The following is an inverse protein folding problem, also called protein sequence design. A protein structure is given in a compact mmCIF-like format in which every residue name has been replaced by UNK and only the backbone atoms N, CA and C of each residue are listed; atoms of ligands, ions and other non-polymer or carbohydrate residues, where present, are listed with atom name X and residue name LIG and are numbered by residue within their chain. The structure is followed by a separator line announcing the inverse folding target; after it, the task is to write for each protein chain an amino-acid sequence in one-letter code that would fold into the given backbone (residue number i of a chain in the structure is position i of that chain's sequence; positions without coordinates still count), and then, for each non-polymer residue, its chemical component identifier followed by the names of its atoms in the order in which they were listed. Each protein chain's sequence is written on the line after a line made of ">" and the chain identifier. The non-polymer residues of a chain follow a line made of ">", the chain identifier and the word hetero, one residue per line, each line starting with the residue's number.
data_IF_909747408895
#
_entry.id   IF_909747408895
#
_cell.length_a   1.000
_cell.length_b   1.000
_cell.length_c   1.000
_cell.angle_alpha   90.00
_cell.angle_beta   90.00
_cell.angle_gamma   90.00
#
_symmetry.space_group_name_H-M   'P 1'
#
loop_
_entity.id
_entity.type
_entity.pdbx_description
1 polymer ?
#
# COMPACT_ATOMS: atom_id res chain seq x y z
N UNK A 1 -16.78 -18.69 -17.81
CA UNK A 1 -16.68 -19.56 -16.57
C UNK A 1 -16.52 -19.32 -15.54
N UNK A 2 -17.08 -19.73 -14.70
CA UNK A 2 -17.23 -20.12 -13.37
C UNK A 2 -16.06 -20.21 -12.47
N UNK A 3 -15.28 -19.28 -11.95
CA UNK A 3 -14.32 -20.36 -11.01
C UNK A 3 -14.32 -21.30 -10.41
N UNK A 4 -13.78 -22.27 -10.24
CA UNK A 4 -13.65 -23.31 -9.20
C UNK A 4 -13.46 -23.01 -7.73
N UNK A 5 -14.31 -22.47 -6.79
CA UNK A 5 -13.68 -21.23 -5.36
C UNK A 5 -12.69 -23.24 -4.84
N UNK A 6 -12.90 -24.04 -4.54
CA UNK A 6 -12.27 -25.06 -3.99
C UNK A 6 -11.10 -25.57 -4.35
N UNK A 7 -10.79 -24.74 -5.49
CA UNK A 7 -9.01 -25.05 -5.61
C UNK A 7 -8.03 -23.89 -5.30
N UNK A 8 -8.87 -22.58 -4.29
CA UNK A 8 -8.50 -21.33 -4.23
C UNK A 8 -8.57 -21.76 -2.30
N UNK A 9 -7.47 -20.85 -1.60
CA UNK A 9 -7.41 -20.98 -0.14
C UNK A 9 -8.00 -19.51 0.38
N UNK A 10 -7.90 -18.16 -0.35
CA UNK A 10 -8.43 -16.88 -0.62
C UNK A 10 -8.94 -16.64 -1.00
N UNK A 11 -10.08 -15.80 -1.17
CA UNK A 11 -10.99 -14.91 -1.72
C UNK A 11 -10.56 -13.94 -1.61
N UNK A 12 -10.11 -12.76 -2.67
CA UNK A 12 -9.65 -11.23 -2.20
C UNK A 12 -11.01 -10.55 -2.91
N UNK A 13 -11.29 -9.54 -2.20
CA UNK A 13 -12.19 -8.96 -3.68
C UNK A 13 -11.97 -6.87 -3.08
N UNK A 14 -11.04 -6.83 -4.18
CA UNK A 14 -10.44 -5.72 -3.81
C UNK A 14 -9.29 -5.89 -4.43
N UNK A 15 -8.74 -5.35 -5.94
CA UNK A 15 -7.23 -5.17 -5.85
C UNK A 15 -6.50 -3.89 -6.31
N UNK A 16 -6.74 -2.85 -5.25
CA UNK A 16 -6.26 -1.90 -4.54
C UNK A 16 -4.84 -2.05 -4.25
N UNK A 17 -4.08 -1.08 -3.74
CA UNK A 17 -2.67 -1.28 -2.81
C UNK A 17 -2.72 -2.25 -1.96
N UNK A 18 -3.37 -2.70 -0.95
CA UNK A 18 -3.91 -2.99 0.13
C UNK A 18 -4.19 -4.58 -0.49
N UNK A 19 -5.00 -4.89 -1.70
CA UNK A 19 -5.07 -6.08 -1.75
C UNK A 19 -4.36 -7.30 -2.89
N UNK A 20 -3.69 -5.89 -3.37
CA UNK A 20 -2.42 -6.32 -3.98
C UNK A 20 -0.89 -6.59 -3.41
N UNK A 21 -0.34 -6.00 -2.22
CA UNK A 21 0.21 -6.44 -1.50
C UNK A 21 -0.41 -7.62 -0.47
N UNK A 22 -1.72 -7.54 0.06
CA UNK A 22 -1.70 -8.80 0.69
C UNK A 22 -2.09 -10.05 -0.12
N UNK A 23 -2.35 -9.74 -1.53
CA UNK A 23 -2.28 -11.25 -2.68
C UNK A 23 -0.97 -11.63 -2.67
N UNK A 24 0.51 -10.86 -3.08
CA UNK A 24 1.78 -11.04 -3.23
C UNK A 24 2.41 -11.62 -1.88
N UNK A 25 1.53 -11.41 -0.48
CA UNK A 25 2.37 -11.88 0.76
C UNK A 25 1.63 -12.78 0.98
N UNK A 26 0.26 -13.31 0.49
CA UNK A 26 -0.15 -14.66 0.73
C UNK A 26 0.62 -15.74 -0.28
N UNK A 27 0.65 -15.49 -2.00
CA UNK A 27 1.01 -16.31 -2.67
C UNK A 27 2.78 -16.51 -2.27
N UNK A 28 3.45 -15.73 -1.79
CA UNK A 28 4.42 -15.94 -1.67
C UNK A 28 4.84 -16.72 -0.03
N UNK A 29 3.50 -17.29 0.64
CA UNK A 29 3.79 -18.19 1.56
C UNK A 29 2.84 -19.86 1.40
N UNK A 30 3.05 -19.80 -0.06
CA UNK A 30 2.17 -20.81 -1.02
C UNK A 30 1.01 -21.20 -0.91
N UNK A 31 -0.21 -20.00 -0.40
CA UNK A 31 -1.25 -20.09 -1.07
C UNK A 31 -2.04 -19.51 -2.16
N UNK A 32 -3.10 -20.44 -2.72
CA UNK A 32 -3.52 -20.14 -3.66
C UNK A 32 -4.51 -18.77 -3.36
N UNK A 33 -4.39 -17.97 -4.16
CA UNK A 33 -5.24 -16.83 -3.86
C UNK A 33 -6.00 -16.32 -5.26
N UNK A 34 -7.37 -16.19 -5.21
CA UNK A 34 -8.56 -15.92 -6.09
C UNK A 34 -8.70 -14.21 -5.74
N UNK A 35 -8.14 -13.34 -7.08
CA UNK A 35 -8.86 -11.96 -6.41
C UNK A 35 -10.07 -11.43 -7.85
N UNK A 36 -10.76 -11.05 -6.97
CA UNK A 36 -11.66 -9.89 -8.14
C UNK A 36 -11.79 -8.56 -7.47
N UNK A 37 -11.72 -7.68 -8.60
CA UNK A 37 -11.69 -6.43 -8.74
C UNK A 37 -12.50 -5.87 -9.90
N UNK A 38 -13.22 -4.66 -9.70
CA UNK A 38 -13.84 -4.13 -10.80
C UNK A 38 -12.79 -2.61 -10.59
N UNK A 39 -12.49 -3.06 -12.13
CA UNK A 39 -11.38 -1.43 -12.72
C UNK A 39 -11.94 -0.46 -12.65
N UNK A 40 -12.06 0.62 -11.60
CA UNK A 40 -12.81 1.66 -11.67
C UNK A 40 -11.68 3.22 -11.71
N UNK A 41 -11.60 3.83 -12.39
CA UNK A 41 -10.43 4.68 -12.94
C UNK A 41 -10.21 5.74 -11.37
N UNK A 42 -11.67 6.05 -10.95
CA UNK A 42 -11.72 6.94 -9.47
C UNK A 42 -10.87 6.09 -8.02
N UNK A 43 -10.51 4.64 -8.20
CA UNK A 43 -10.45 3.94 -6.91
C UNK A 43 -9.55 4.51 -5.99
N UNK A 44 -9.08 4.63 -4.52
CA UNK A 44 -8.27 5.41 -4.08
C UNK A 44 -6.90 5.01 -3.94
N UNK A 45 -6.67 3.77 -4.70
CA UNK A 45 -5.09 3.34 -5.25
C UNK A 45 -5.16 4.19 -6.52
N UNK A 46 -5.60 4.18 -7.46
CA UNK A 46 -5.10 4.72 -8.86
C UNK A 46 -4.66 6.12 -8.41
N UNK A 47 -5.97 7.37 -7.87
CA UNK A 47 -5.94 8.37 -8.18
C UNK A 47 -5.02 9.09 -6.44
N UNK A 48 -4.39 8.59 -5.82
CA UNK A 48 -3.28 8.26 -3.96
C UNK A 48 -2.10 9.24 -5.38
N UNK A 49 -1.58 10.16 -4.10
CA UNK A 49 -0.54 11.01 -4.59
C UNK A 49 0.47 10.30 -4.32
N UNK A 50 0.59 8.80 -4.13
CA UNK A 50 1.84 8.17 -3.55
C UNK A 50 2.71 8.77 -2.42
N UNK A 51 1.98 9.40 -1.24
CA UNK A 51 3.17 10.19 -0.54
C UNK A 51 2.45 9.09 0.47
N UNK A 52 3.90 8.61 1.57
CA UNK A 52 3.80 7.86 2.75
C UNK A 52 3.83 9.07 4.02
N UNK A 53 3.65 9.48 4.36
CA UNK A 53 3.26 10.53 5.84
C UNK A 53 3.48 9.96 6.81
N UNK A 54 3.84 9.96 7.78
CA UNK A 54 4.13 9.05 9.19
C UNK A 54 3.56 10.13 10.05
N UNK A 55 3.46 11.36 9.84
CA UNK A 55 2.51 12.42 10.64
C UNK A 55 0.90 12.72 10.23
N UNK A 56 0.43 12.84 11.36
CA UNK A 56 -1.23 13.19 11.19
C UNK A 56 -1.71 14.54 12.42
N UNK A 57 -2.43 14.88 11.63
CA UNK A 57 -3.10 16.13 12.42
C UNK A 57 -2.42 17.52 12.47
N UNK A 58 -3.17 18.33 13.28
CA UNK A 58 -2.36 19.75 13.45
C UNK A 58 -0.86 19.59 14.22
N UNK A 59 -0.73 18.70 15.11
CA UNK A 59 -0.20 18.42 16.36
C UNK A 59 0.99 17.45 15.82
N UNK A 60 0.94 17.22 14.67
CA UNK A 60 2.32 16.29 13.78
C UNK A 60 2.73 15.02 14.88
N UNK A 61 1.45 14.11 15.05
CA UNK A 61 1.67 13.08 16.14
C UNK A 61 1.89 11.94 15.08
N UNK A 62 2.30 11.23 15.34
CA UNK A 62 2.64 9.42 14.61
C UNK A 62 1.52 9.12 14.29
N UNK A 63 1.18 8.52 13.11
CA UNK A 63 0.13 7.82 12.94
C UNK A 63 0.06 6.12 13.51
N UNK A 64 -1.35 5.83 14.01
CA UNK A 64 -0.95 4.72 14.31
C UNK A 64 0.14 3.57 14.23
N UNK A 65 0.93 3.23 15.22
CA UNK A 65 2.23 2.17 14.71
C UNK A 65 2.81 2.74 13.73
N UNK A 66 2.94 3.64 12.81
CA UNK A 66 4.40 3.98 12.22
C UNK A 66 5.47 4.21 12.36
N UNK A 67 5.90 3.49 14.12
CA UNK A 67 7.02 3.35 13.92
C UNK A 67 7.84 1.70 13.44
N UNK A 68 6.42 1.10 13.55
CA UNK A 68 6.49 -0.47 12.65
C UNK A 68 6.18 -0.70 11.85
N UNK A 69 5.31 0.09 10.95
CA UNK A 69 4.64 -0.23 9.80
C UNK A 69 5.36 0.80 8.36
N UNK A 70 5.78 1.63 9.28
CA UNK A 70 6.90 2.40 8.47
C UNK A 70 8.42 1.80 7.67
N UNK A 71 8.89 1.35 8.78
CA UNK A 71 10.61 0.63 8.12
C UNK A 71 10.03 -0.65 7.08
N UNK A 72 8.74 -1.38 7.74
CA UNK A 72 8.12 -2.26 6.86
C UNK A 72 7.85 -1.90 5.38
N UNK A 73 7.26 -0.81 5.60
CA UNK A 73 6.98 -0.45 4.34
C UNK A 73 8.07 0.05 3.27
N UNK A 74 9.15 0.86 3.84
CA UNK A 74 9.88 1.03 3.42
C UNK A 74 10.62 0.08 2.60
N UNK A 75 11.02 -0.66 3.43
CA UNK A 75 11.89 -2.30 3.07
C UNK A 75 10.77 -3.23 2.28
N UNK A 76 9.58 -3.04 2.23
CA UNK A 76 9.02 -3.79 1.32
C UNK A 76 9.00 -3.16 0.05
N UNK A 77 8.92 -1.74 -0.31
CA UNK A 77 9.01 -1.35 -1.86
C UNK A 77 10.43 -1.06 -2.38
N UNK A 78 11.47 -1.13 -1.87
CA UNK A 78 12.53 -1.50 -2.24
C UNK A 78 13.11 -2.68 -2.88
N UNK A 79 12.78 -3.47 -1.62
CA UNK A 79 12.73 -5.22 -2.47
C UNK A 79 11.78 -5.90 -3.58
N UNK A 80 10.42 -4.82 -3.75
CA UNK A 80 9.79 -5.46 -4.99
C UNK A 80 10.28 -4.67 -5.98
N UNK A 81 11.28 -3.23 -5.88
CA UNK A 81 11.87 -2.63 -6.57
C UNK A 81 13.10 -2.82 -7.45
N UNK A 82 13.77 -4.09 -6.42
CA UNK A 82 14.91 -4.70 -6.86
C UNK A 82 13.90 -5.81 -7.95
N UNK A 83 13.19 -6.60 -7.35
CA UNK A 83 12.47 -8.07 -8.06
C UNK A 83 11.64 -7.72 -9.41
N UNK A 84 11.24 -6.30 -9.21
CA UNK A 84 10.65 -5.87 -10.81
C UNK A 84 11.06 -5.03 -11.55
N UNK A 85 12.56 -4.88 -11.23
CA UNK A 85 13.52 -4.40 -11.76
C UNK A 85 12.92 -3.19 -12.43
N UNK A 86 11.77 -1.94 -11.37
CA UNK A 86 11.42 -0.81 -11.74
C UNK A 86 11.45 -0.14 -10.33
N UNK A 87 11.50 1.44 -10.12
CA UNK A 87 11.20 2.31 -8.70
C UNK A 87 10.14 2.39 -8.68
N UNK A 88 9.73 1.71 -7.09
CA UNK A 88 8.74 2.23 -6.54
C UNK A 88 8.00 2.95 -5.32
N UNK A 89 10.34 3.89 -4.44
CA UNK A 89 10.09 4.07 -3.58
C UNK A 89 11.26 5.44 -4.16
N UNK A 90 11.00 6.46 -3.48
CA UNK A 90 11.50 7.80 -3.77
C UNK A 90 11.47 8.42 -2.62
N UNK A 91 12.58 8.71 -1.51
CA UNK A 91 12.36 9.58 -0.38
C UNK A 91 12.59 10.90 -0.67
N UNK A 92 11.63 12.06 -0.25
CA UNK A 92 11.50 13.34 -0.33
C UNK A 92 11.14 14.10 0.71
N UNK A 93 11.39 15.17 1.21
CA UNK A 93 11.17 15.87 2.18
C UNK A 93 9.71 16.62 2.05
N UNK A 94 9.05 15.86 2.90
CA UNK A 94 7.29 16.61 3.50
C UNK A 94 7.87 18.03 4.22
N UNK A 95 7.38 18.62 3.90
CA UNK A 95 7.33 20.28 3.55
C UNK A 95 6.03 20.68 4.56
N UNK A 96 5.37 21.42 5.16
CA UNK A 96 4.12 22.02 5.88
C UNK A 96 4.99 23.47 5.90
N UNK A 97 4.03 24.05 5.43
CA UNK A 97 3.76 25.44 5.05
C UNK A 97 2.86 25.88 5.94
N UNK A 98 3.49 26.67 6.95
CA UNK A 98 2.14 27.08 8.17
C UNK A 98 1.72 28.85 7.80
N UNK A 99 0.45 28.79 7.67
CA UNK A 99 0.03 30.27 7.32
C UNK A 99 -0.12 31.40 8.34
N UNK A 100 0.74 31.53 9.52
CA UNK A 100 0.71 32.37 10.30
C UNK A 100 1.66 31.66 11.46
N UNK A 101 2.13 32.71 12.15
CA UNK A 101 3.63 32.04 12.99
C UNK A 101 2.69 31.17 14.77
N UNK A 102 1.22 31.71 14.77
CA UNK A 102 0.77 31.01 16.28
C UNK A 102 0.16 29.36 15.14
N UNK A 103 0.09 29.46 13.73
CA UNK A 103 0.24 27.75 13.46
C UNK A 103 1.40 26.44 14.38
#
# INVERSE_FOLDING_TARGET
>A
MTPDFDLYDYLLVGHGIAGAVLARELRGRGHRVLVYDEPRPDAASRVAAGLMNPVAGKRFALTWRAVETLPYAVAYYQQLGQELEADFLAETNILKVFGSAQE
#
